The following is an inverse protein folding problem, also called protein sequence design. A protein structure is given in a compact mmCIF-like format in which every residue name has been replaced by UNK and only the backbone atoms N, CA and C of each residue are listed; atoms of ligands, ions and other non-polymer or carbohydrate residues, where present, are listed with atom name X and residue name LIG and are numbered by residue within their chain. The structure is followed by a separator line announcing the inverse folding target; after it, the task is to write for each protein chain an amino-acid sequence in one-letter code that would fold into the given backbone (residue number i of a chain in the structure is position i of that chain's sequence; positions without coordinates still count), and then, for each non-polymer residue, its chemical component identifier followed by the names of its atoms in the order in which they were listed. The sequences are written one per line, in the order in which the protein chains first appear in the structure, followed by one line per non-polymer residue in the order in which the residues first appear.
data_IF_825708846463
#
_entry.id   IF_825708846463
#
_cell.length_a   1.000
_cell.length_b   1.000
_cell.length_c   1.000
_cell.angle_alpha   90.00
_cell.angle_beta   90.00
_cell.angle_gamma   90.00
#
_symmetry.space_group_name_H-M   'P 1'
#
loop_
_entity.id
_entity.type
_entity.pdbx_description
1 polymer ?
#
# COMPACT_ATOMS: atom_id res chain seq x y z
N UNK A 1 -5.94 -0.38 -36.70
CA UNK A 1 -5.60 0.07 -35.88
C UNK A 1 -6.21 -1.44 -34.73
N UNK A 2 -4.72 -1.54 -33.83
CA UNK A 2 -5.08 -2.70 -32.60
C UNK A 2 -4.76 -1.79 -31.71
N UNK A 3 -6.10 -1.92 -30.95
CA UNK A 3 -5.69 -1.07 -29.12
C UNK A 3 -4.68 -1.79 -28.67
N UNK A 4 -3.78 -0.96 -28.13
CA UNK A 4 -2.42 -1.61 -27.24
C UNK A 4 -3.08 -1.61 -25.76
N UNK A 5 -3.79 -2.61 -25.58
CA UNK A 5 -3.99 -2.81 -24.18
C UNK A 5 -2.74 -3.03 -23.46
N UNK A 6 -3.06 -1.77 -23.04
CA UNK A 6 -1.58 -1.95 -21.53
C UNK A 6 -1.82 -2.54 -20.37
N UNK A 7 -1.45 -3.93 -20.32
CA UNK A 7 -2.36 -4.42 -19.40
C UNK A 7 -0.94 -4.12 -18.39
N UNK A 8 -0.73 -3.49 -17.55
CA UNK A 8 -0.38 -3.10 -16.43
C UNK A 8 -0.46 -4.72 -15.83
N UNK A 9 0.93 -5.31 -14.97
CA UNK A 9 0.99 -6.61 -14.11
C UNK A 9 0.58 -5.21 -12.81
N UNK A 10 -0.42 -6.19 -12.33
CA UNK A 10 -0.80 -5.74 -11.02
C UNK A 10 -0.24 -6.37 -9.99
N UNK A 11 0.91 -5.38 -8.82
CA UNK A 11 1.62 -5.79 -8.09
C UNK A 11 0.84 -5.82 -6.62
N UNK A 12 1.01 -6.33 -5.76
CA UNK A 12 0.51 -6.51 -4.13
C UNK A 12 1.17 -5.20 -3.69
N UNK A 13 0.69 -4.36 -3.35
CA UNK A 13 1.32 -3.02 -2.22
C UNK A 13 0.75 -3.59 -0.81
N UNK A 14 1.34 -3.33 0.33
CA UNK A 14 1.20 -2.99 1.82
C UNK A 14 1.51 -1.59 1.82
N UNK A 15 0.17 -0.62 2.34
CA UNK A 15 0.23 0.61 2.54
C UNK A 15 0.20 0.95 4.09
N UNK A 16 0.92 1.34 4.44
CA UNK A 16 1.02 2.04 6.24
C UNK A 16 0.53 2.95 6.21
N UNK A 17 -0.44 3.44 6.71
CA UNK A 17 -1.44 4.23 6.92
C UNK A 17 -1.92 5.29 8.07
N UNK A 18 -1.61 6.70 8.24
CA UNK A 18 -1.22 7.47 9.16
C UNK A 18 -2.78 7.38 10.25
N UNK A 19 -2.19 6.99 11.53
CA UNK A 19 -3.44 6.55 12.21
C UNK A 19 -4.68 7.62 12.13
N UNK A 20 -5.84 7.53 12.34
CA UNK A 20 -7.00 8.94 12.44
C UNK A 20 -6.37 9.22 14.33
N UNK A 21 -6.11 10.99 14.00
CA UNK A 21 -5.79 11.61 15.61
C UNK A 21 -4.58 11.22 16.46
N UNK A 22 -3.94 10.47 15.62
CA UNK A 22 -2.49 10.06 16.48
C UNK A 22 -1.72 11.65 15.93
N UNK A 23 -1.17 12.11 17.06
CA UNK A 23 0.12 13.29 16.88
C UNK A 23 1.62 12.85 16.14
N UNK A 24 1.81 13.89 15.01
CA UNK A 24 2.91 12.99 14.61
C UNK A 24 3.88 12.69 15.68
N UNK A 25 4.16 12.92 16.80
CA UNK A 25 4.88 12.53 17.84
C UNK A 25 4.79 11.10 18.11
N UNK A 26 3.34 10.79 18.06
CA UNK A 26 2.79 9.16 18.81
C UNK A 26 3.36 8.32 17.21
N UNK A 27 3.51 9.02 16.31
CA UNK A 27 3.45 7.88 15.18
C UNK A 27 4.53 6.94 15.02
N UNK A 28 6.25 7.83 15.51
CA UNK A 28 7.33 7.21 15.52
C UNK A 28 6.69 5.38 16.81
N UNK A 29 6.48 6.21 17.92
CA UNK A 29 6.13 5.09 18.59
C UNK A 29 5.12 3.93 18.43
N UNK A 30 4.04 4.37 17.38
CA UNK A 30 2.73 3.69 16.92
C UNK A 30 3.59 2.70 15.61
N UNK A 31 4.78 3.27 14.88
CA UNK A 31 5.38 2.43 14.36
C UNK A 31 6.00 1.65 14.83
N UNK A 32 7.03 1.86 16.00
CA UNK A 32 7.86 1.01 16.90
C UNK A 32 7.37 -0.13 17.40
N UNK A 33 5.78 0.13 17.86
CA UNK A 33 4.93 -0.72 18.30
C UNK A 33 4.32 -1.79 17.53
N UNK A 34 4.57 -1.25 16.05
CA UNK A 34 3.44 -2.12 14.64
C UNK A 34 2.06 -1.67 14.76
N UNK A 35 1.43 -0.85 15.19
CA UNK A 35 0.19 -0.77 15.36
C UNK A 35 -0.41 0.58 14.58
N UNK A 36 0.51 0.59 13.95
CA UNK A 36 0.12 1.86 12.29
C UNK A 36 -0.58 0.77 11.57
N UNK A 37 -1.32 1.58 10.81
CA UNK A 37 -3.29 0.82 9.99
C UNK A 37 -2.23 0.65 9.20
N UNK A 38 -2.06 -0.88 8.78
CA UNK A 38 -1.52 -1.17 7.33
C UNK A 38 -2.90 -2.06 6.67
N UNK A 39 -2.58 -1.55 5.34
CA UNK A 39 -3.60 -2.04 4.42
C UNK A 39 -2.95 -2.80 3.08
N UNK A 40 -3.65 -4.03 2.60
CA UNK A 40 -3.05 -4.86 1.12
C UNK A 40 -4.06 -4.20 0.10
N UNK A 41 -3.35 -4.13 -1.08
CA UNK A 41 -4.02 -3.38 -2.13
C UNK A 41 -3.32 -3.89 -3.29
N UNK A 42 -3.87 -4.19 -4.66
CA UNK A 42 -3.60 -4.70 -5.90
C UNK A 42 -3.33 -3.25 -6.81
N UNK A 43 -2.17 -2.96 -7.37
CA UNK A 43 -2.06 -1.73 -8.05
C UNK A 43 -0.87 -1.89 -8.87
N UNK A 44 -1.09 -1.20 -9.97
CA UNK A 44 0.37 -1.52 -11.23
C UNK A 44 1.43 -0.70 -10.25
N UNK A 45 1.37 0.36 -9.82
CA UNK A 45 2.42 1.26 -9.53
C UNK A 45 2.01 1.39 -7.97
N UNK A 46 3.49 1.76 -7.16
CA UNK A 46 3.40 2.39 -5.74
C UNK A 46 2.96 3.69 -5.86
N UNK A 47 2.48 4.51 -6.68
CA UNK A 47 2.02 6.14 -6.73
C UNK A 47 0.23 5.31 -6.57
N UNK A 48 -0.08 4.73 -7.63
CA UNK A 48 -1.27 4.39 -7.60
C UNK A 48 -1.71 3.35 -6.91
N UNK A 49 -1.42 2.64 -5.99
CA UNK A 49 -1.72 1.56 -4.55
C UNK A 49 -1.76 2.78 -3.33
N UNK A 50 -0.54 4.03 -3.24
CA UNK A 50 -0.81 5.27 -2.93
C UNK A 50 -2.61 5.87 -2.72
N UNK A 51 -2.37 6.19 -4.22
CA UNK A 51 -3.70 6.97 -4.42
C UNK A 51 -5.21 5.78 -4.46
N UNK A 52 -5.15 4.79 -4.18
CA UNK A 52 -5.84 3.69 -3.98
C UNK A 52 -5.93 3.38 -2.37
N UNK A 53 -5.06 3.24 -1.85
CA UNK A 53 -5.12 3.48 -0.26
C UNK A 53 -6.21 4.71 0.14
N UNK A 54 -5.58 5.69 0.06
CA UNK A 54 -6.41 7.18 0.32
C UNK A 54 -7.73 6.78 0.27
N UNK A 55 -8.12 6.70 -0.94
CA UNK A 55 -9.29 6.38 -1.59
C UNK A 55 -10.15 5.62 -0.65
N UNK A 56 -9.64 4.09 -0.20
CA UNK A 56 -10.30 3.50 0.15
C UNK A 56 -10.43 3.55 1.44
N UNK A 57 -9.14 3.98 2.02
CA UNK A 57 -9.84 4.50 3.89
C UNK A 57 -9.78 5.84 4.47
N UNK A 58 -9.67 6.71 3.28
CA UNK A 58 -10.10 8.27 3.59
C UNK A 58 -8.49 8.75 4.09
N UNK A 59 -7.17 8.28 4.49
CA UNK A 59 -6.39 8.29 5.31
C UNK A 59 -5.09 8.76 4.51
N UNK A 60 -4.20 9.62 4.93
CA UNK A 60 -2.66 9.66 4.59
C UNK A 60 -2.39 8.76 4.03
N UNK A 61 -1.65 7.99 3.01
CA UNK A 61 -0.70 7.20 3.67
C UNK A 61 1.26 7.25 3.91
N UNK A 62 1.40 7.02 5.09
CA UNK A 62 2.88 7.35 5.34
C UNK A 62 4.00 6.29 4.54
N UNK A 63 3.58 5.15 4.31
CA UNK A 63 4.50 4.26 3.06
C UNK A 63 4.14 3.76 2.67
N UNK A 64 4.19 3.56 1.40
CA UNK A 64 3.76 1.90 0.15
C UNK A 64 5.16 1.23 0.28
N UNK A 65 4.82 -0.49 0.22
CA UNK A 65 6.26 -0.87 0.50
C UNK A 65 5.42 -2.08 -0.93
N UNK A 66 5.49 -2.52 -2.31
CA UNK A 66 5.58 -3.75 -2.75
C UNK A 66 5.80 -5.32 -1.75
N UNK A 67 4.73 -5.84 -2.00
CA UNK A 67 4.86 -7.15 -1.38
C UNK A 67 4.51 -7.92 -2.69
N UNK A 68 5.82 -8.53 -3.08
CA UNK A 68 5.98 -9.49 -4.28
C UNK A 68 5.45 -10.67 -3.72
N UNK A 69 4.29 -10.95 -3.55
CA UNK A 69 3.49 -12.88 -3.41
C UNK A 69 4.36 -13.35 -4.53
N UNK A 70 5.78 -13.47 -3.46
CA UNK A 70 6.64 -14.83 -3.78
C UNK A 70 5.22 -15.84 -3.88
N UNK A 71 5.53 -16.04 -5.62
CA UNK A 71 4.81 -17.25 -6.28
C UNK A 71 5.59 -18.09 -5.45
N UNK A 72 5.31 -19.27 -4.56
CA UNK A 72 6.20 -20.04 -3.52
C UNK A 72 6.03 -21.18 -4.74
N UNK A 73 7.60 -21.30 -5.13
CA UNK A 73 8.25 -22.72 -5.72
C UNK A 73 7.01 -23.66 -5.42
N UNK A 74 6.25 -24.43 -6.53
CA UNK A 74 5.68 -25.45 -6.27
C UNK A 74 6.86 -26.65 -6.85
N UNK A 75 7.23 -27.59 -5.87
CA UNK A 75 8.34 -28.30 -5.72
C UNK A 75 7.87 -29.44 -6.90
#
# INVERSE_FOLDING_TARGET
MQPIYNVQPMHSYRATLYPPGAHLSDVEDLADAKLLPTIRLKAATAEQAEANAHITTGKNVLRVERVEESRGAER
#
